data_IF_525562172141
#
_entry.id   IF_525562172141
#
_cell.length_a   1.000
_cell.length_b   1.000
_cell.length_c   1.000
_cell.angle_alpha   90.00
_cell.angle_beta   90.00
_cell.angle_gamma   90.00
#
_symmetry.space_group_name_H-M   'P 1'
#
loop_
_entity.id
_entity.type
_entity.pdbx_description
1 polymer ?
#
# COMPACT_ATOMS: atom_id res chain seq x y z
N UNK A 1 3.31 8.03 10.24
CA UNK A 1 5.11 7.39 9.39
C UNK A 1 6.04 8.31 9.49
N UNK A 2 7.03 7.52 10.55
CA UNK A 2 8.58 8.55 11.06
C UNK A 2 7.46 9.84 11.36
N UNK A 3 8.19 11.07 10.89
CA UNK A 3 7.88 12.38 10.93
C UNK A 3 6.61 12.84 10.56
N UNK A 4 6.47 11.84 9.49
CA UNK A 4 5.19 12.07 8.24
C UNK A 4 4.05 11.90 8.73
N UNK A 5 2.94 13.07 9.43
CA UNK A 5 1.74 12.77 10.06
C UNK A 5 0.71 12.88 8.57
N UNK A 6 0.42 11.69 8.49
CA UNK A 6 -1.07 11.31 7.07
C UNK A 6 -2.24 11.06 7.91
N UNK A 7 -3.13 10.72 6.85
CA UNK A 7 -4.45 10.70 7.53
C UNK A 7 -4.43 8.92 6.89
N UNK A 8 -5.31 8.37 8.22
CA UNK A 8 -5.35 6.93 8.25
C UNK A 8 -5.97 6.52 6.75
N UNK A 9 -6.85 6.89 6.05
CA UNK A 9 -7.05 6.82 4.50
C UNK A 9 -6.10 7.33 3.94
N UNK A 10 -5.79 6.53 2.86
CA UNK A 10 -4.77 7.18 1.65
C UNK A 10 -5.62 6.28 0.76
N UNK A 11 -4.12 6.57 -0.76
CA UNK A 11 -4.94 5.86 -1.83
C UNK A 11 -3.83 4.66 -2.69
N UNK A 12 -4.15 3.77 -3.29
CA UNK A 12 -3.15 3.04 -3.72
C UNK A 12 -3.57 2.95 -5.05
N UNK A 13 -2.65 3.78 -5.54
CA UNK A 13 -2.47 4.21 -7.53
C UNK A 13 -2.21 2.84 -8.46
N UNK A 14 -2.14 2.14 -8.14
CA UNK A 14 -1.93 0.63 -8.81
C UNK A 14 -2.93 0.61 -9.76
N UNK A 15 -4.43 0.97 -9.09
CA UNK A 15 -5.69 1.02 -10.30
C UNK A 15 -5.49 1.74 -11.41
N UNK A 16 -4.78 2.84 -11.60
CA UNK A 16 -4.33 3.58 -12.97
C UNK A 16 -3.32 3.18 -13.60
N UNK A 17 -3.09 2.09 -13.53
CA UNK A 17 -2.15 1.70 -14.66
C UNK A 17 -3.36 0.74 -15.76
N UNK A 18 -3.42 0.28 -16.84
CA UNK A 18 -3.78 -0.53 -17.58
C UNK A 18 -4.35 -1.61 -17.39
N UNK A 19 -4.79 -2.83 -17.80
CA UNK A 19 -5.23 -4.09 -17.42
C UNK A 19 -3.71 -4.85 -16.97
N UNK A 20 -4.22 -5.58 -15.95
CA UNK A 20 -2.80 -6.44 -15.58
C UNK A 20 -1.90 -5.30 -14.90
N UNK A 21 -2.20 -4.38 -14.45
CA UNK A 21 -1.22 -3.24 -14.08
C UNK A 21 -0.03 -3.04 -15.22
N UNK A 22 -0.58 -3.00 -16.56
CA UNK A 22 0.63 -2.91 -17.62
C UNK A 22 0.01 -1.95 -18.72
N UNK A 23 0.60 -0.78 -18.88
CA UNK A 23 0.55 0.03 -19.90
C UNK A 23 -0.25 1.50 -19.69
N UNK A 24 -1.25 2.36 -19.92
CA UNK A 24 -1.79 2.85 -19.63
C UNK A 24 -3.32 2.62 -19.62
N UNK A 25 -4.08 3.37 -18.57
CA UNK A 25 -5.76 3.53 -18.50
C UNK A 25 -6.43 3.34 -19.17
N UNK A 26 -7.20 2.61 -19.92
CA UNK A 26 -8.41 3.38 -20.87
C UNK A 26 -8.81 4.57 -20.64
N UNK A 27 -8.62 5.15 -19.53
CA UNK A 27 -9.29 6.36 -19.48
C UNK A 27 -8.15 7.48 -18.63
N UNK A 28 -6.89 8.07 -19.39
CA UNK A 28 -6.11 9.14 -18.70
C UNK A 28 -6.88 10.41 -17.98
N UNK A 29 -7.60 10.57 -18.86
CA UNK A 29 -8.81 11.78 -17.80
C UNK A 29 -8.88 11.71 -16.99
N UNK A 30 -9.81 10.27 -16.99
CA UNK A 30 -10.30 10.02 -15.44
C UNK A 30 -9.65 9.43 -14.64
N UNK A 31 -8.55 9.11 -15.00
CA UNK A 31 -7.22 8.71 -13.89
C UNK A 31 -6.64 10.04 -13.11
N UNK A 32 -6.40 10.89 -14.08
CA UNK A 32 -5.96 12.41 -13.60
C UNK A 32 -7.50 13.07 -12.88
N UNK A 33 -8.38 13.46 -13.13
CA UNK A 33 -9.62 13.51 -12.22
C UNK A 33 -9.72 12.81 -11.30
N UNK A 34 -9.20 11.77 -11.08
CA UNK A 34 -9.54 10.81 -9.60
C UNK A 34 -8.53 11.56 -8.72
N UNK A 35 -7.28 11.73 -9.28
CA UNK A 35 -6.03 11.87 -8.70
C UNK A 35 -6.49 13.09 -7.75
N UNK A 36 -6.74 14.03 -8.61
CA UNK A 36 -6.62 15.09 -7.99
C UNK A 36 -8.00 15.68 -6.83
N UNK A 37 -9.16 14.35 -7.11
CA UNK A 37 -9.83 14.15 -5.99
C UNK A 37 -9.58 14.14 -4.63
N UNK A 38 -8.58 12.93 -5.05
CA UNK A 38 -7.92 11.98 -3.90
C UNK A 38 -7.74 13.27 -3.10
N UNK A 39 -6.83 14.07 -3.39
CA UNK A 39 -6.02 15.50 -2.65
C UNK A 39 -7.51 16.27 -2.53
N UNK A 40 -8.60 16.90 -2.63
CA UNK A 40 -9.84 17.46 -2.62
C UNK A 40 -10.56 16.84 -1.37
N UNK A 41 -10.32 15.87 -1.24
CA UNK A 41 -11.02 14.73 0.03
C UNK A 41 -9.82 14.98 1.09
N UNK A 42 -8.91 15.74 0.73
CA UNK A 42 -8.18 15.77 1.90
C UNK A 42 -7.04 14.35 2.53
N UNK A 43 -7.32 13.32 1.65
CA UNK A 43 -6.05 12.29 1.81
C UNK A 43 -4.49 12.74 1.53
N UNK A 44 -3.73 12.80 2.24
CA UNK A 44 -2.31 13.02 2.64
C UNK A 44 -1.10 12.08 2.36
N UNK A 45 -1.49 10.91 1.21
CA UNK A 45 -0.71 10.01 0.97
C UNK A 45 -1.05 9.16 0.31
N UNK A 46 -0.59 8.99 -1.17
CA UNK A 46 -0.82 8.14 -1.94
C UNK A 46 0.52 7.12 -2.12
N UNK A 47 0.17 5.65 -2.22
CA UNK A 47 1.04 4.81 -2.39
C UNK A 47 1.07 4.46 -3.93
N UNK A 48 2.36 4.16 -4.78
CA UNK A 48 2.62 3.77 -6.09
C UNK A 48 3.54 2.75 -6.02
N UNK A 49 4.27 2.23 -7.33
CA UNK A 49 5.58 1.92 -8.26
C UNK A 49 5.84 2.18 -8.81
N UNK A 50 7.35 2.74 -9.09
CA UNK A 50 7.57 2.47 -10.41
C UNK A 50 6.99 1.35 -11.68
N UNK A 51 7.33 0.63 -10.99
CA UNK A 51 6.54 -1.29 -11.65
C UNK A 51 5.33 -1.19 -12.03
N UNK A 52 4.10 0.03 -12.11
CA UNK A 52 3.02 0.05 -12.27
C UNK A 52 2.46 1.00 -13.85
N UNK A 53 2.35 0.01 -14.57
CA UNK A 53 2.59 0.67 -16.02
C UNK A 53 3.36 0.46 -16.72
N UNK A 54 4.62 -0.20 -16.84
CA UNK A 54 6.00 0.56 -15.75
C UNK A 54 5.88 1.86 -16.36
N UNK A 55 6.32 3.10 -15.26
CA UNK A 55 6.57 4.45 -14.84
C UNK A 55 4.75 5.31 -15.10
N UNK A 56 3.94 4.75 -15.44
CA UNK A 56 2.57 5.45 -16.34
C UNK A 56 2.07 5.74 -15.08
N UNK A 57 1.92 4.79 -14.32
CA UNK A 57 1.27 5.64 -12.87
C UNK A 57 1.72 6.61 -12.41
N UNK A 58 3.19 7.01 -12.07
CA UNK A 58 3.62 7.88 -11.68
C UNK A 58 3.53 9.22 -12.31
N UNK A 59 3.65 9.16 -13.94
CA UNK A 59 3.63 10.13 -15.07
C UNK A 59 2.00 10.75 -14.86
N UNK A 60 0.89 9.85 -14.90
CA UNK A 60 -0.05 9.96 -13.97
C UNK A 60 -0.51 11.04 -12.67
N UNK A 61 0.60 9.76 -11.65
CA UNK A 61 0.39 11.35 -10.27
C UNK A 61 1.51 12.73 -10.44
N UNK A 62 2.20 12.50 -11.55
CA UNK A 62 2.98 13.75 -11.62
C UNK A 62 1.86 14.67 -12.35
N UNK A 63 1.80 14.58 -13.74
CA UNK A 63 0.73 15.17 -14.58
C UNK A 63 -0.56 15.91 -13.61
N UNK A 64 -1.07 15.10 -12.57
CA UNK A 64 -2.16 15.04 -12.15
C UNK A 64 -2.04 16.25 -10.98
N UNK A 65 -1.00 16.37 -10.16
CA UNK A 65 -0.50 17.20 -8.95
C UNK A 65 0.57 17.74 -8.90
N UNK A 66 1.41 17.44 -9.80
CA UNK A 66 2.83 18.57 -9.83
C UNK A 66 2.33 20.27 -10.31
N UNK A 67 2.96 20.97 -9.08
CA UNK A 67 3.79 21.00 -8.01
C UNK A 67 2.91 20.24 -6.74
N UNK A 68 3.41 19.40 -6.23
CA UNK A 68 2.57 18.77 -5.23
C UNK A 68 2.77 19.60 -3.71
N UNK A 69 1.12 19.40 -3.15
CA UNK A 69 0.84 20.11 -2.13
C UNK A 69 1.92 19.94 -0.65
N UNK A 70 2.17 20.69 0.18
CA UNK A 70 3.43 20.16 0.80
C UNK A 70 2.58 19.06 1.83
N UNK A 71 1.33 18.67 2.16
CA UNK A 71 0.45 18.04 2.83
C UNK A 71 0.17 16.46 2.11
N UNK A 72 0.99 16.72 0.92
CA UNK A 72 1.00 15.29 0.26
C UNK A 72 2.01 14.54 0.01
N UNK A 73 1.90 13.37 0.63
CA UNK A 73 3.50 12.37 0.99
C UNK A 73 3.01 11.31 -0.45
N UNK A 74 4.31 10.89 -1.13
CA UNK A 74 4.37 9.99 -1.92
C UNK A 74 5.44 8.51 -1.37
N UNK A 75 4.46 7.55 -1.14
CA UNK A 75 5.43 6.34 -0.84
C UNK A 75 5.22 5.45 -2.22
N UNK A 76 6.86 4.93 -2.20
CA UNK A 76 6.58 4.32 -3.45
C UNK A 76 7.53 2.82 -3.21
N UNK A 77 7.57 1.91 -3.95
CA UNK A 77 8.23 0.55 -3.74
C UNK A 77 9.32 0.61 -5.29
N UNK A 78 10.50 -0.47 -4.32
CA UNK A 78 11.51 -1.20 -5.54
C UNK A 78 11.62 -2.23 -4.64
N UNK A 79 12.43 -3.17 -5.72
CA UNK A 79 12.84 -4.35 -5.56
C UNK A 79 11.82 -5.63 -6.08
N UNK A 80 11.41 -4.99 -7.36
CA UNK A 80 10.56 -5.78 -8.25
C UNK A 80 10.46 -4.78 -9.17
N UNK A 81 10.74 -5.27 -10.77
CA UNK A 81 10.49 -4.92 -12.09
C UNK A 81 9.10 -5.57 -12.60
N UNK A 82 9.27 -5.47 -13.82
CA UNK A 82 7.88 -5.56 -14.55
C UNK A 82 8.89 -6.29 -16.16
N UNK A 83 8.53 -7.67 -16.37
CA UNK A 83 8.53 -8.24 -17.83
C UNK A 83 7.37 -7.74 -18.91
N UNK A 84 7.61 -8.14 -20.27
CA UNK A 84 7.31 -8.35 -21.08
C UNK A 84 5.77 -9.25 -21.23
N UNK A 85 5.90 -9.89 -20.22
CA UNK A 85 5.03 -10.79 -20.13
C UNK A 85 4.05 -10.40 -18.82
N UNK A 86 4.14 -9.23 -18.28
CA UNK A 86 3.22 -8.76 -17.33
C UNK A 86 3.73 -9.79 -15.71
N UNK A 87 5.04 -10.37 -15.97
CA UNK A 87 5.39 -10.93 -14.78
C UNK A 87 5.93 -9.67 -13.81
N UNK A 88 6.01 -9.76 -12.41
CA UNK A 88 7.16 -9.56 -11.31
C UNK A 88 7.80 -9.80 -10.82
N UNK A 89 8.92 -9.88 -11.68
CA UNK A 89 10.40 -10.65 -11.38
C UNK A 89 11.38 -9.93 -10.25
N UNK A 90 12.36 -10.57 -9.57
CA UNK A 90 13.02 -9.53 -8.07
C UNK A 90 13.95 -8.76 -8.87
N UNK A 91 14.18 -7.45 -8.89
CA UNK A 91 15.10 -6.47 -8.99
C UNK A 91 15.52 -5.83 -7.88
N UNK A 92 16.68 -6.72 -7.06
CA UNK A 92 16.96 -6.49 -5.70
C UNK A 92 18.29 -6.37 -5.43
N UNK A 93 19.32 -6.61 -6.83
CA UNK A 93 20.82 -6.18 -6.79
C UNK A 93 20.74 -4.94 -6.27
N UNK A 94 21.85 -4.14 -6.14
CA UNK A 94 22.34 -3.09 -5.51
C UNK A 94 21.72 -1.75 -6.72
N UNK A 95 22.66 -2.31 -7.95
CA UNK A 95 22.43 -1.96 -9.12
C UNK A 95 20.95 -1.70 -9.38
N UNK A 96 20.08 -2.41 -8.99
CA UNK A 96 18.71 -2.48 -9.60
C UNK A 96 17.93 -1.46 -8.56
N UNK A 97 18.33 -1.76 -7.35
CA UNK A 97 17.86 -0.86 -6.26
C UNK A 97 17.88 1.07 -6.84
N UNK A 98 19.27 1.13 -6.70
CA UNK A 98 20.07 2.53 -7.13
C UNK A 98 18.85 3.01 -8.55
N UNK A 99 19.00 2.53 -9.27
CA UNK A 99 18.18 2.78 -11.11
C UNK A 99 16.48 2.61 -10.29
N UNK A 100 16.40 2.37 -9.72
CA UNK A 100 14.45 2.18 -9.69
C UNK A 100 14.51 3.58 -8.64
N UNK A 101 15.17 3.51 -7.07
CA UNK A 101 15.22 4.83 -6.72
C UNK A 101 15.12 6.27 -7.41
N UNK A 102 16.46 6.28 -8.59
CA UNK A 102 16.85 7.17 -9.13
C UNK A 102 15.46 7.34 -10.72
N UNK A 103 14.32 6.37 -11.12
CA UNK A 103 13.53 6.18 -11.93
C UNK A 103 12.47 7.26 -11.16
N UNK A 104 12.19 6.96 -9.90
CA UNK A 104 11.22 7.17 -9.13
C UNK A 104 10.93 8.73 -9.24
N UNK A 105 12.45 9.23 -8.78
CA UNK A 105 12.85 10.66 -8.46
C UNK A 105 12.27 11.33 -9.71
N UNK A 106 12.86 10.80 -10.60
CA UNK A 106 12.81 11.85 -12.54
C UNK A 106 11.21 11.82 -12.78
N UNK A 107 10.86 10.57 -12.39
CA UNK A 107 9.08 10.37 -13.24
C UNK A 107 8.55 11.03 -12.33
N UNK A 108 8.52 10.97 -10.86
CA UNK A 108 7.56 11.83 -10.17
C UNK A 108 8.25 13.20 -9.84
N UNK A 109 8.86 13.77 -10.87
CA UNK A 109 9.59 14.69 -10.59
C UNK A 109 9.97 15.52 -8.89
N UNK A 110 10.68 14.37 -8.05
CA UNK A 110 11.19 14.77 -7.16
C UNK A 110 12.71 15.12 -6.87
N UNK A 111 12.99 16.06 -5.73
CA UNK A 111 14.35 15.61 -5.16
C UNK A 111 14.61 14.53 -4.53
N UNK A 112 13.92 14.31 -3.55
CA UNK A 112 13.45 13.24 -2.07
C UNK A 112 12.35 12.79 -2.28
N UNK A 113 12.58 11.31 -1.99
CA UNK A 113 11.11 10.60 -1.92
C UNK A 113 10.91 10.20 -0.49
N UNK A 114 9.61 10.55 -0.45
CA UNK A 114 9.24 10.38 1.07
C UNK A 114 9.24 9.28 1.74
N UNK A 115 8.95 8.04 1.57
CA UNK A 115 8.77 6.89 1.98
C UNK A 115 9.45 5.89 0.46
N UNK A 116 10.06 4.86 0.95
CA UNK A 116 10.62 3.93 -0.01
C UNK A 116 10.34 2.48 0.42
N UNK A 117 9.39 1.36 -0.14
CA UNK A 117 9.19 0.41 0.01
C UNK A 117 10.11 -0.69 -0.41
N UNK A 118 11.08 -1.26 0.38
CA UNK A 118 11.57 -2.52 -0.29
C UNK A 118 10.80 -3.53 -0.27
N UNK A 119 9.93 -4.06 -1.56
CA UNK A 119 9.41 -5.20 -1.96
C UNK A 119 9.81 -6.60 -1.93
N UNK A 120 9.60 -6.92 -1.03
CA UNK A 120 9.98 -8.54 -1.06
C UNK A 120 9.10 -9.92 -1.26
N UNK A 121 9.01 -11.00 -1.31
CA UNK A 121 8.87 -12.04 -1.98
C UNK A 121 8.77 -11.90 -3.20
N UNK A 122 7.13 -12.44 -3.96
CA UNK A 122 6.90 -12.75 -5.23
C UNK A 122 5.55 -12.74 -5.26
N UNK A 123 4.46 -12.69 -6.49
CA UNK A 123 3.18 -12.68 -6.40
C UNK A 123 2.71 -13.40 -5.39
N UNK A 124 2.77 -14.61 -5.10
CA UNK A 124 2.36 -15.73 -3.82
C UNK A 124 2.53 -15.20 -2.58
N UNK A 125 3.16 -14.01 -2.07
CA UNK A 125 3.42 -13.89 -0.83
C UNK A 125 4.80 -12.91 -0.37
N UNK A 126 5.32 -13.39 1.10
CA UNK A 126 6.46 -13.38 1.33
C UNK A 126 7.43 -14.49 1.10
N UNK A 127 8.35 -14.49 1.16
CA UNK A 127 9.60 -15.66 0.78
C UNK A 127 10.61 -15.41 1.45
N UNK A 128 11.03 -16.39 2.23
CA UNK A 128 12.20 -16.39 2.89
C UNK A 128 13.65 -16.07 2.31
N UNK A 129 14.61 -15.52 3.02
CA UNK A 129 15.89 -14.91 2.26
C UNK A 129 16.36 -13.29 3.03
N UNK A 130 17.46 -13.11 3.03
CA UNK A 130 17.97 -12.33 3.41
C UNK A 130 17.61 -10.61 2.51
N UNK A 131 17.57 -9.90 2.97
CA UNK A 131 17.20 -8.53 2.21
C UNK A 131 18.79 -7.18 2.82
N UNK A 132 19.52 -8.30 3.10
CA UNK A 132 20.55 -7.33 3.90
C UNK A 132 20.93 -6.51 2.27
N UNK A 133 21.40 -6.63 1.59
CA UNK A 133 22.05 -5.86 0.35
C UNK A 133 21.26 -5.46 0.12
N UNK A 134 20.16 -4.89 -0.57
CA UNK A 134 19.20 -4.07 -0.79
C UNK A 134 18.93 -3.52 -0.06
N UNK A 135 18.32 -3.73 1.09
CA UNK A 135 18.36 -2.72 2.12
C UNK A 135 19.08 -1.56 3.02
N UNK A 136 20.72 -2.08 2.65
CA UNK A 136 21.69 -1.13 2.71
C UNK A 136 21.97 -0.56 1.80
N UNK A 137 21.81 -0.94 0.68
CA UNK A 137 21.77 0.18 -0.48
C UNK A 137 20.64 1.46 -0.09
N UNK A 138 19.30 0.90 -0.23
CA UNK A 138 18.23 1.71 0.35
C UNK A 138 18.86 2.73 1.58
N UNK A 139 19.84 2.46 2.52
CA UNK A 139 20.32 3.57 3.74
C UNK A 139 21.09 4.08 2.92
N UNK A 140 22.17 3.47 2.35
CA UNK A 140 23.18 4.58 1.58
C UNK A 140 22.29 5.72 0.88
N UNK A 141 21.60 5.63 0.11
CA UNK A 141 20.45 6.46 -0.41
C UNK A 141 19.64 7.35 0.49
N UNK A 142 19.23 6.81 1.30
CA UNK A 142 18.59 7.66 2.36
C UNK A 142 19.65 8.96 3.11
N UNK A 143 21.21 8.42 3.15
CA UNK A 143 22.50 8.58 4.05
C UNK A 143 22.66 10.14 2.41
N UNK A 144 22.72 9.60 1.76
CA UNK A 144 22.76 10.70 0.30
C UNK A 144 21.33 11.93 -0.15
N UNK A 145 20.67 11.66 1.17
CA UNK A 145 19.51 12.80 0.90
C UNK A 145 18.12 12.38 -0.15
N UNK A 146 18.25 11.00 -0.62
CA UNK A 146 17.77 10.81 -2.17
C UNK A 146 16.32 10.20 -1.31
N UNK A 147 15.86 9.84 -0.21
CA UNK A 147 15.29 9.13 0.92
C UNK A 147 14.92 9.84 2.08
N UNK A 148 13.33 10.19 2.45
CA UNK A 148 13.27 10.26 3.99
C UNK A 148 13.29 9.16 4.66
N UNK A 149 12.67 8.57 4.53
CA UNK A 149 12.02 7.26 5.51
C UNK A 149 11.65 5.57 4.71
N UNK A 150 12.22 4.90 5.66
CA UNK A 150 12.48 3.67 4.59
C UNK A 150 11.52 2.53 5.32
N UNK A 151 10.86 1.76 4.49
CA UNK A 151 9.91 0.61 4.85
C UNK A 151 9.93 -0.99 3.99
N UNK A 152 9.51 -1.81 3.95
CA UNK A 152 9.27 -3.24 3.58
C UNK A 152 7.99 -3.36 3.04
N UNK A 153 7.89 -4.36 1.72
CA UNK A 153 6.73 -4.47 1.41
C UNK A 153 6.85 -6.51 1.43
N UNK A 154 6.09 -7.06 1.57
CA UNK A 154 5.39 -8.68 1.61
C UNK A 154 6.71 -9.43 2.19
N UNK A 155 7.21 -8.61 3.20
CA UNK A 155 8.11 -9.42 3.81
C UNK A 155 7.60 -10.18 5.04
N UNK A 156 8.03 -11.25 5.28
CA UNK A 156 8.40 -12.19 6.71
C UNK A 156 8.73 -11.23 7.85
N UNK A 157 8.14 -11.54 9.11
CA UNK A 157 8.09 -11.36 10.43
C UNK A 157 9.64 -11.27 10.38
N UNK A 158 10.38 -12.35 10.16
CA UNK A 158 11.91 -12.31 10.22
C UNK A 158 12.47 -11.01 9.67
N UNK A 159 12.28 -11.04 8.43
CA UNK A 159 12.70 -10.04 7.24
C UNK A 159 12.66 -8.43 8.11
N UNK A 160 11.17 -8.27 8.50
CA UNK A 160 10.70 -7.22 9.46
C UNK A 160 11.92 -6.73 10.48
N UNK A 161 12.24 -8.01 11.33
CA UNK A 161 13.43 -7.72 12.41
C UNK A 161 14.31 -7.08 12.09
N UNK A 162 15.01 -8.06 10.73
CA UNK A 162 16.09 -7.79 10.12
C UNK A 162 16.28 -6.17 9.85
N UNK A 163 15.18 -6.08 9.03
CA UNK A 163 15.39 -4.51 8.58
C UNK A 163 15.74 -3.57 9.96
N UNK A 164 14.62 -3.71 10.34
CA UNK A 164 14.66 -3.20 11.93
C UNK A 164 16.21 -2.84 12.72
N UNK A 165 16.76 -3.69 12.55
CA UNK A 165 18.21 -4.20 13.19
C UNK A 165 18.95 -3.76 12.37
N UNK A 166 19.07 -3.00 11.24
CA UNK A 166 19.71 -2.29 10.00
C UNK A 166 19.95 -0.64 10.31
N UNK A 167 17.90 -0.29 9.99
CA UNK A 167 18.19 1.36 10.47
C UNK A 167 16.58 1.42 10.58
N UNK A 168 15.92 2.35 10.92
CA UNK A 168 14.61 2.61 11.69
C UNK A 168 13.49 2.32 10.24
N UNK A 169 12.69 1.38 10.14
CA UNK A 169 11.52 1.04 9.27
C UNK A 169 10.22 1.90 10.01
N UNK A 170 9.65 3.00 8.99
CA UNK A 170 8.33 3.68 9.08
C UNK A 170 6.84 2.96 9.00
N UNK A 171 7.07 2.29 8.46
CA UNK A 171 5.63 0.96 7.76
C UNK A 171 6.06 -0.40 7.05
N UNK A 172 5.44 -1.11 7.22
CA UNK A 172 4.97 -2.54 7.00
C UNK A 172 3.85 -2.46 5.96
N UNK A 173 4.13 -3.31 4.61
CA UNK A 173 3.26 -3.19 4.00
C UNK A 173 3.30 -4.89 3.21
N UNK A 174 1.94 -5.49 3.70
CA UNK A 174 1.77 -6.83 3.30
C UNK A 174 0.05 -6.75 2.83
N UNK A 175 0.18 -8.26 2.50
CA UNK A 175 -1.58 -8.70 2.55
C UNK A 175 -1.75 -8.96 3.41
N UNK A 176 -3.13 -8.52 3.70
CA UNK A 176 -3.80 -8.64 4.93
C UNK A 176 -5.16 -7.90 4.80
N UNK A 177 -6.27 -9.13 4.93
CA UNK A 177 -7.51 -8.79 5.12
C UNK A 177 -8.45 -10.18 5.90
N UNK A 178 -9.70 -9.46 5.95
CA UNK A 178 -10.07 -10.89 6.87
C UNK A 178 -10.02 -12.24 6.61
N UNK A 179 -9.55 -12.24 5.64
CA UNK A 179 -9.69 -13.71 5.20
C UNK A 179 -7.88 -14.72 5.28
N UNK A 180 -6.66 -13.35 5.05
CA UNK A 180 -5.76 -13.37 5.19
C UNK A 180 -4.96 -12.65 6.60
N UNK A 181 -4.89 -13.49 7.68
CA UNK A 181 -4.60 -13.70 8.92
C UNK A 181 -3.59 -13.01 9.57
N UNK A 182 -2.36 -14.09 8.69
CA UNK A 182 -0.85 -14.40 9.41
C UNK A 182 -0.07 -13.51 10.14
N UNK A 183 -0.71 -12.09 9.55
CA UNK A 183 -0.04 -10.68 10.31
C UNK A 183 -0.23 -10.25 11.67
N UNK A 184 -1.30 -10.86 12.47
CA UNK A 184 -1.77 -10.76 13.90
C UNK A 184 -1.28 -9.82 14.51
N UNK A 185 -0.14 -10.87 15.04
CA UNK A 185 0.52 -10.88 15.89
C UNK A 185 1.94 -9.46 15.60
N UNK A 186 2.40 -9.43 14.03
CA UNK A 186 3.41 -8.49 13.74
C UNK A 186 2.34 -7.16 13.93
N UNK A 187 0.86 -7.09 13.16
CA UNK A 187 0.57 -5.61 13.58
C UNK A 187 0.26 -5.16 15.13
N UNK A 188 0.26 -5.94 16.17
CA UNK A 188 0.39 -5.47 17.27
C UNK A 188 1.59 -5.25 17.81
N UNK A 189 2.81 -5.89 17.80
CA UNK A 189 4.27 -5.59 17.60
C UNK A 189 4.83 -4.43 17.09
N UNK A 190 4.21 -4.10 15.87
CA UNK A 190 4.42 -2.81 14.84
C UNK A 190 3.82 -2.19 15.49
N UNK A 191 2.31 -1.77 16.10
CA UNK A 191 1.53 -1.21 16.92
C UNK A 191 2.52 -0.29 18.16
N UNK A 192 2.75 -1.19 19.25
CA UNK A 192 3.75 -0.97 20.46
C UNK A 192 5.21 -0.64 19.81
N UNK A 193 5.35 -0.71 18.30
CA UNK A 193 6.90 0.32 18.34
C UNK A 193 6.29 1.64 17.00
N UNK A 194 5.41 1.89 17.17
CA UNK A 194 4.93 3.02 16.72
C UNK A 194 5.04 2.79 14.95
N UNK A 195 5.17 1.60 14.26
CA UNK A 195 5.78 1.47 13.28
C UNK A 195 4.37 1.44 12.27
N UNK A 196 3.82 2.29 11.48
CA UNK A 196 2.56 1.81 10.74
C UNK A 196 2.25 0.68 9.84
N UNK A 197 1.02 0.05 9.93
CA UNK A 197 0.76 -1.57 8.89
C UNK A 197 0.35 -1.18 8.16
N UNK A 198 0.48 -1.29 6.92
CA UNK A 198 -0.46 -1.18 5.82
C UNK A 198 -0.65 -2.41 4.56
N UNK A 199 -1.90 -2.59 4.91
CA UNK A 199 -2.96 -3.68 4.37
C UNK A 199 -3.06 -3.42 2.84
N UNK A 200 -2.88 -4.42 1.64
CA UNK A 200 -3.04 -4.26 0.45
C UNK A 200 -4.29 -5.12 0.12
N UNK A 201 -4.57 -5.11 -1.12
CA UNK A 201 -5.95 -6.06 -1.30
C UNK A 201 -6.63 -6.45 0.29
N UNK A 202 -7.69 -5.59 0.62
CA UNK A 202 -8.59 -5.52 1.51
C UNK A 202 -9.89 -6.22 1.43
N UNK A 203 -10.01 -6.52 0.57
CA UNK A 203 -10.86 -7.58 -0.30
C UNK A 203 -10.35 -8.81 -0.92
N UNK A 204 -8.81 -9.12 -0.91
CA UNK A 204 -8.40 -10.12 -1.46
C UNK A 204 -7.63 -10.26 -2.96
N UNK A 205 -8.17 -8.76 -3.33
CA UNK A 205 -6.70 -8.24 -4.55
C UNK A 205 -7.54 -9.14 -5.89
N UNK A 206 -6.91 -9.44 -6.60
CA UNK A 206 -7.14 -10.70 -8.01
C UNK A 206 -8.20 -11.47 -7.56
N UNK A 207 -8.52 -12.00 -6.56
CA UNK A 207 -9.74 -13.19 -6.20
C UNK A 207 -10.29 -12.71 -4.92
N UNK A 208 -11.75 -12.39 -5.17
CA UNK A 208 -12.35 -11.01 -4.47
C UNK A 208 -12.75 -12.09 -3.56
N UNK A 209 -12.69 -11.98 -2.02
CA UNK A 209 -13.24 -12.65 -0.63
C UNK A 209 -14.62 -12.73 -1.02
N UNK A 210 -15.27 -13.57 -0.80
CA UNK A 210 -16.55 -14.11 -0.95
C UNK A 210 -16.93 -15.13 0.39
N UNK A 211 -18.25 -13.77 0.84
CA UNK A 211 -18.28 -13.92 2.77
C UNK A 211 -19.47 -13.98 2.79
N UNK A 212 -20.24 -15.07 3.22
CA UNK A 212 -22.18 -14.32 3.85
C UNK A 212 -21.95 -13.68 4.93
N UNK A 213 -20.63 -13.74 5.97
CA UNK A 213 -20.91 -13.20 6.98
C UNK A 213 -20.31 -11.75 6.65
N UNK A 214 -19.71 -11.16 5.84
CA UNK A 214 -18.93 -9.84 5.42
C UNK A 214 -20.47 -9.41 4.86
N UNK A 215 -21.14 -10.18 3.75
CA UNK A 215 -22.51 -9.58 3.31
C UNK A 215 -23.56 -9.18 4.04
N UNK A 216 -24.01 -10.45 5.06
CA UNK A 216 -24.78 -10.37 5.82
C UNK A 216 -24.33 -8.01 6.63
N UNK A 217 -23.30 -8.58 7.40
CA UNK A 217 -23.14 -7.26 7.67
C UNK A 217 -23.31 -5.76 6.94
N UNK A 218 -22.52 -6.08 5.75
CA UNK A 218 -22.44 -5.06 4.62
C UNK A 218 -24.32 -4.30 4.36
N UNK A 219 -25.09 -5.49 4.02
CA UNK A 219 -26.07 -5.34 4.12
C UNK A 219 -27.16 -4.50 5.22
N UNK A 220 -26.73 -5.12 6.71
CA UNK A 220 -27.23 -4.70 7.90
C UNK A 220 -26.81 -3.01 8.14
N UNK A 221 -25.92 -2.78 7.83
CA UNK A 221 -25.23 -1.54 7.65
C UNK A 221 -25.99 -0.66 6.77
N UNK A 222 -26.48 -0.56 5.43
CA UNK A 222 -26.70 -0.31 4.14
C UNK A 222 -25.57 0.23 3.77
N UNK A 223 -24.81 -0.60 3.41
CA UNK A 223 -23.46 -0.36 2.86
C UNK A 223 -22.36 -1.47 2.49
N UNK A 224 -20.91 -0.96 1.87
CA UNK A 224 -20.97 -2.03 0.92
C UNK A 224 -19.55 -3.17 1.15
N UNK A 225 -19.78 -4.35 0.90
CA UNK A 225 -18.27 -5.10 1.33
C UNK A 225 -17.32 -4.46 1.81
N UNK A 226 -16.52 -3.75 0.69
CA UNK A 226 -15.62 -3.13 0.77
C UNK A 226 -15.36 -2.11 2.16
N UNK A 227 -16.57 -1.76 1.97
CA UNK A 227 -16.85 -0.09 2.98
C UNK A 227 -16.69 -0.77 4.81
N UNK A 228 -17.12 -2.22 5.18
CA UNK A 228 -17.20 -2.99 5.73
C UNK A 228 -15.84 -3.52 6.05
N UNK A 229 -15.21 -4.03 4.94
CA UNK A 229 -13.87 -4.63 4.93
C UNK A 229 -12.54 -3.26 5.66
N UNK A 230 -12.88 -1.93 5.10
CA UNK A 230 -12.06 -0.94 5.00
C UNK A 230 -12.30 -0.54 6.60
N UNK A 231 -13.29 -0.38 7.20
CA UNK A 231 -13.80 -0.29 8.71
C UNK A 231 -13.32 -1.35 9.92
N UNK A 232 -13.22 -2.62 9.10
CA UNK A 232 -12.65 -3.68 9.82
C UNK A 232 -11.25 -3.35 10.40
N UNK A 233 -10.84 -2.95 9.26
CA UNK A 233 -9.00 -2.80 8.89
C UNK A 233 -8.84 -1.81 9.74
N UNK A 234 -9.39 -0.31 10.08
CA UNK A 234 -8.70 0.68 10.66
C UNK A 234 -9.59 0.58 12.15
N UNK A 235 -10.47 -0.54 12.43
CA UNK A 235 -11.03 -1.01 14.12
C UNK A 235 -9.96 -2.17 14.22
N UNK A 236 -9.19 -2.53 13.96
CA UNK A 236 -8.22 -3.64 14.31
C UNK A 236 -7.02 -2.92 15.10
N UNK A 237 -6.40 -2.30 14.52
CA UNK A 237 -5.14 -1.24 15.19
C UNK A 237 -4.92 -0.12 14.60
N UNK A 238 -4.43 1.03 15.90
CA UNK A 238 -4.45 2.55 15.11
C UNK A 238 -3.50 2.83 14.70
N UNK A 239 -2.08 1.56 14.22
CA UNK A 239 -1.35 2.07 13.46
C UNK A 239 -1.64 1.60 11.97
N UNK A 240 -2.67 1.34 11.59
CA UNK A 240 -3.26 0.75 10.06
C UNK A 240 -3.34 1.89 9.41
N UNK A 241 -2.75 1.92 8.06
CA UNK A 241 -3.18 2.92 7.43
C UNK A 241 -3.38 2.19 5.54
N UNK A 242 -4.77 2.80 5.36
CA UNK A 242 -5.52 1.97 4.53
C UNK A 242 -4.95 2.57 2.89
N UNK A 243 -4.65 1.85 2.07
CA UNK A 243 -4.49 2.43 0.38
C UNK A 243 -5.08 1.44 -0.27
N UNK A 244 -6.79 1.92 0.02
CA UNK A 244 -7.49 1.34 -1.30
C UNK A 244 -7.66 1.69 -2.66
N UNK A 245 -7.43 0.86 -3.38
CA UNK A 245 -7.32 1.83 -4.85
C UNK A 245 -8.39 1.48 -5.65
N UNK A 246 -8.83 2.56 -6.91
CA UNK A 246 -9.45 2.63 -7.55
C UNK A 246 -9.34 3.42 -8.64
N UNK A 247 -10.18 2.98 -9.74
CA UNK A 247 -10.31 4.50 -11.19
C UNK A 247 -11.19 5.06 -11.23
N UNK A 248 -12.25 5.05 -10.23
CA UNK A 248 -13.40 5.45 -9.89
C UNK A 248 -13.46 6.45 -9.03
N UNK A 249 -13.68 7.90 -9.26
CA UNK A 249 -14.61 8.72 -8.41
C UNK A 249 -15.60 8.32 -7.73
N UNK A 250 -16.61 7.78 -7.99
CA UNK A 250 -17.79 7.50 -7.60
C UNK A 250 -17.32 6.00 -5.98
N UNK A 251 -16.59 5.28 -6.70
CA UNK A 251 -16.03 4.45 -5.76
C UNK A 251 -15.21 4.82 -4.91
N UNK A 252 -14.24 6.09 -5.07
CA UNK A 252 -13.34 6.79 -4.01
C UNK A 252 -13.89 7.26 -2.66
N UNK A 253 -15.10 7.84 -3.57
CA UNK A 253 -16.09 8.50 -2.39
C UNK A 253 -16.77 7.62 -1.56
N UNK A 254 -16.98 6.11 -1.91
CA UNK A 254 -17.70 5.61 -1.32
C UNK A 254 -16.53 4.66 0.04
N UNK A 255 -15.88 4.49 -0.46
CA UNK A 255 -14.75 3.85 -0.15
C UNK A 255 -14.06 5.13 1.72
N UNK A 256 -13.66 6.40 1.02
CA UNK A 256 -13.87 7.27 1.81
C UNK A 256 -14.71 7.31 3.15
N UNK A 257 -15.81 7.49 2.65
CA UNK A 257 -17.53 6.95 3.45
C UNK A 257 -17.33 5.95 4.22
N UNK A 258 -16.98 4.71 3.79
CA UNK A 258 -17.34 3.43 4.39
C UNK A 258 -16.10 3.46 5.16
N UNK A 259 -14.80 3.97 5.34
CA UNK A 259 -13.91 3.68 6.41
C UNK A 259 -13.96 4.42 7.56
N UNK A 260 -15.16 5.35 7.31
CA UNK A 260 -15.83 5.87 8.51
C UNK A 260 -16.65 5.54 9.46
N UNK A 261 -17.04 4.31 8.80
CA UNK A 261 -18.23 3.26 9.53
C UNK A 261 -17.66 2.90 11.09
N UNK A 262 -18.83 3.20 12.05
CA UNK A 262 -18.16 2.19 13.26
C UNK A 262 -18.97 0.84 13.04
N UNK A 263 -18.17 -0.16 13.25
CA UNK A 263 -18.42 -1.40 13.44
C UNK A 263 -18.95 -1.85 14.79
N UNK A 264 -20.24 -2.09 15.46
CA UNK A 264 -20.23 -3.09 16.99
C UNK A 264 -19.18 -4.04 17.08
N UNK A 265 -19.43 -4.30 18.56
CA UNK A 265 -18.47 -5.66 19.17
C UNK A 265 -19.33 -6.82 18.55
N UNK A 266 -20.86 -6.76 18.42
CA UNK A 266 -21.07 -8.42 16.93
C UNK A 266 -20.75 -8.64 15.62
N UNK A 267 -20.54 -6.51 15.25
CA UNK A 267 -19.79 -6.87 13.97
C UNK A 267 -18.41 -7.08 13.69
N UNK A 268 -18.03 -6.59 14.54
CA UNK A 268 -16.77 -7.22 14.88
C UNK A 268 -16.32 -8.57 15.13
N UNK A 269 -17.00 -9.02 16.20
CA UNK A 269 -17.04 -10.96 15.99
C UNK A 269 -17.78 -11.64 14.84
N UNK A 270 -18.36 -10.72 14.41
CA UNK A 270 -18.80 -11.39 12.84
C UNK A 270 -18.19 -12.01 11.72
N UNK A 271 -17.51 -10.75 11.97
CA UNK A 271 -16.17 -10.56 10.94
C UNK A 271 -14.42 -11.55 11.09
N UNK A 272 -14.49 -11.04 12.30
CA UNK A 272 -13.39 -12.13 12.92
C UNK A 272 -13.50 -13.43 13.08
N UNK A 273 -14.78 -14.16 12.59
CA UNK A 273 -14.68 -15.35 12.08
C UNK A 273 -14.39 -16.16 11.02
N UNK A 274 -14.23 -15.32 9.82
CA UNK A 274 -13.67 -15.50 8.25
C UNK A 274 -12.07 -15.50 8.39
N UNK A 275 -12.28 -16.28 8.04
CA UNK A 275 -11.04 -16.86 7.95
C UNK A 275 -9.88 -17.68 8.98
N UNK A 276 -10.84 -18.01 10.06
CA UNK A 276 -10.20 -19.19 11.19
C UNK A 276 -10.56 -20.08 10.38
N UNK A 277 -10.06 -21.59 10.93
CA UNK A 277 -10.19 -22.43 11.18
C UNK A 277 -11.73 -23.06 11.62
N UNK A 278 -12.37 -23.56 10.88
CA UNK A 278 -13.69 -23.81 12.45
C UNK A 278 -12.71 -25.16 12.89
N UNK A 279 -12.33 -25.14 14.33
CA UNK A 279 -12.31 -25.72 15.52
C UNK A 279 -13.03 -26.92 15.47
#
# INVERSE_FOLDING_TARGET
MGEVTVTRFGYGAMQLAGPGVMGPPTDPDAAISTLREVVDLGITHIDTADAYGPRITNELIRTALHPYPESLHIVTKVGASRDEHGGWPPARGREDVRRAVQDNLEVLGLDVLDVVNLRLGDATGPQDGSLLEPFETLVELQQQGLIRHLGVSNATATQVAEARSIAPIVCVQNMYNLAHRQDDDLIDDLAAAGVAYVPFFPLGGFSPLQSSELSAVADRLGSTSMSVALAWLLQRSPNVLLIPGTSSSTHLRENVIGAGLVLSEDDLAALDRIGRPVG
#
